data_IF_710003324133
#
_entry.id   IF_710003324133
#
_cell.length_a   1.000
_cell.length_b   1.000
_cell.length_c   1.000
_cell.angle_alpha   90.00
_cell.angle_beta   90.00
_cell.angle_gamma   90.00
#
_symmetry.space_group_name_H-M   'P 1'
#
loop_
_entity.id
_entity.type
_entity.pdbx_description
1 polymer ?
#
# COMPACT_ATOMS: atom_id res chain seq x y z
N UNK A 1 -0.48 -16.75 -1.60
CA UNK A 1 -0.67 -18.21 -2.78
C UNK A 1 0.07 -18.50 -3.18
N UNK A 2 -0.14 -19.95 -3.45
CA UNK A 2 0.62 -21.29 -3.68
C UNK A 2 1.47 -21.12 -2.98
N UNK A 3 1.79 -20.92 -1.23
CA UNK A 3 3.12 -21.35 -0.49
C UNK A 3 4.15 -19.83 -1.14
N UNK A 4 3.67 -18.87 -1.49
CA UNK A 4 4.80 -17.81 -2.13
C UNK A 4 4.38 -16.49 -1.00
N UNK A 5 5.39 -15.49 -0.55
CA UNK A 5 5.29 -14.75 0.42
C UNK A 5 5.97 -13.87 -0.17
N UNK A 6 5.65 -12.03 0.72
CA UNK A 6 6.63 -11.03 0.16
C UNK A 6 6.69 -10.72 -1.31
N UNK A 7 7.85 -10.29 -1.94
CA UNK A 7 7.54 -9.50 -3.25
C UNK A 7 6.90 -10.29 -4.35
N UNK A 8 7.12 -11.44 -4.22
CA UNK A 8 6.67 -12.45 -5.22
C UNK A 8 5.19 -12.57 -5.55
N UNK A 9 4.62 -11.61 -4.35
CA UNK A 9 2.89 -11.52 -4.80
C UNK A 9 2.80 -10.06 -4.82
N UNK A 10 2.00 -9.45 -5.84
CA UNK A 10 1.91 -8.26 -6.13
C UNK A 10 0.77 -8.06 -5.05
N UNK A 11 0.54 -6.94 -4.64
CA UNK A 11 -0.24 -6.51 -3.89
C UNK A 11 -1.03 -5.20 -4.63
N UNK A 12 -2.20 -5.18 -4.78
CA UNK A 12 -2.66 -3.64 -5.65
C UNK A 12 -3.80 -3.55 -4.95
N UNK A 13 -3.87 -1.77 -5.34
CA UNK A 13 -4.71 -1.28 -4.47
C UNK A 13 -5.47 -0.25 -5.55
N UNK A 14 -6.75 -0.87 -5.73
CA UNK A 14 -7.76 -0.36 -6.89
C UNK A 14 -6.92 -0.60 -8.54
N UNK A 15 -6.35 -1.62 -8.35
CA UNK A 15 -5.62 -1.96 -9.75
C UNK A 15 -4.05 -1.45 -9.73
N UNK A 16 -3.75 -0.51 -8.73
CA UNK A 16 -2.38 0.00 -8.60
C UNK A 16 -1.00 -0.69 -7.60
N UNK A 17 0.01 -0.95 -8.28
CA UNK A 17 0.76 -1.62 -7.61
C UNK A 17 1.31 -0.72 -6.17
N UNK A 18 1.08 -1.48 -5.10
CA UNK A 18 1.38 -1.08 -3.69
C UNK A 18 2.83 -1.77 -3.16
N UNK A 19 3.40 -2.66 -3.90
CA UNK A 19 4.64 -3.43 -3.45
C UNK A 19 5.69 -2.49 -3.66
N UNK A 20 6.40 -1.83 -2.72
CA UNK A 20 7.53 -1.12 -2.88
C UNK A 20 8.83 -2.28 -2.69
N UNK A 21 10.29 -2.07 -3.50
CA UNK A 21 11.35 -3.37 -3.48
C UNK A 21 11.57 -3.31 -2.17
N UNK A 22 11.10 -3.06 -1.41
CA UNK A 22 11.33 -3.20 0.17
C UNK A 22 10.33 -4.45 0.76
N UNK A 23 9.52 -4.07 0.31
CA UNK A 23 7.80 -5.06 0.52
C UNK A 23 7.44 -4.55 2.10
N UNK A 24 7.61 -2.53 1.76
CA UNK A 24 6.93 -1.75 3.10
C UNK A 24 5.41 -1.67 2.93
N UNK A 25 4.36 -1.87 2.15
CA UNK A 25 3.08 -2.49 2.23
C UNK A 25 2.90 -3.72 2.16
N UNK A 26 1.93 -3.75 3.33
CA UNK A 26 1.37 -4.76 4.62
C UNK A 26 -0.02 -4.76 4.47
N UNK A 27 -0.62 -5.80 4.46
CA UNK A 27 -2.25 -5.95 3.76
C UNK A 27 -2.84 -5.53 5.35
N UNK A 28 -2.51 -5.98 6.07
CA UNK A 28 -2.58 -5.50 7.98
C UNK A 28 -2.75 -4.05 8.02
N UNK A 29 -2.68 -3.19 7.54
CA UNK A 29 -2.28 -1.97 7.33
C UNK A 29 -3.75 -0.95 6.63
N UNK A 30 -4.11 -2.02 5.85
CA UNK A 30 -5.64 -1.42 5.79
C UNK A 30 -6.45 -1.79 6.08
N UNK A 31 -7.58 -0.32 6.32
CA UNK A 31 -8.89 -0.33 7.23
C UNK A 31 -9.63 -1.56 6.63
N UNK A 32 -10.70 -2.03 7.04
CA UNK A 32 -11.31 -2.95 6.68
C UNK A 32 -12.46 -1.98 5.92
N UNK A 33 -12.84 -1.37 6.85
CA UNK A 33 -14.12 -0.96 6.62
C UNK A 33 -14.34 0.25 5.66
N UNK A 34 -12.59 0.25 4.60
CA UNK A 34 -12.96 1.00 3.36
C UNK A 34 -12.81 -0.14 2.21
N UNK A 35 -12.59 -1.43 2.56
CA UNK A 35 -12.51 -2.29 1.56
C UNK A 35 -14.03 -2.87 0.85
N UNK A 36 -14.41 -2.88 -0.25
CA UNK A 36 -15.49 -3.40 -0.80
C UNK A 36 -15.19 -4.75 -0.94
N UNK A 37 -14.32 -5.46 -1.71
CA UNK A 37 -14.06 -6.87 -1.74
C UNK A 37 -12.29 -6.75 -1.68
N UNK A 38 -12.42 -8.10 -2.19
CA UNK A 38 -10.34 -8.75 -2.13
C UNK A 38 -10.37 -9.82 -3.43
N UNK A 39 -10.04 -9.40 -4.70
CA UNK A 39 -9.60 -10.33 -5.63
C UNK A 39 -8.52 -10.69 -5.56
N UNK A 40 -8.43 -11.83 -5.92
CA UNK A 40 -7.83 -12.68 -5.41
C UNK A 40 -6.35 -13.40 -6.84
N UNK A 41 -5.75 -13.21 -7.62
CA UNK A 41 -5.61 -13.68 -9.02
C UNK A 41 -4.39 -14.63 -8.75
N UNK A 42 -4.49 -16.01 -8.77
CA UNK A 42 -3.89 -16.97 -8.03
C UNK A 42 -2.44 -17.86 -9.98
N UNK A 43 -3.23 -17.15 -10.85
CA UNK A 43 -2.03 -18.03 -12.22
C UNK A 43 -2.02 -16.53 -13.11
N UNK A 44 -3.21 -16.27 -13.45
CA UNK A 44 -3.08 -15.46 -14.47
C UNK A 44 -3.70 -13.77 -13.85
N UNK A 45 -2.94 -13.18 -14.12
CA UNK A 45 -2.98 -11.58 -13.55
C UNK A 45 -3.69 -11.19 -15.11
N UNK A 46 -4.58 -10.21 -14.82
CA UNK A 46 -5.37 -9.58 -15.88
C UNK A 46 -4.36 -8.81 -16.51
N UNK A 47 -4.63 -8.69 -17.96
CA UNK A 47 -3.00 -7.56 -18.36
C UNK A 47 -3.77 -5.96 -18.58
N UNK A 48 -4.95 -5.28 -17.95
CA UNK A 48 -5.18 -4.44 -17.23
C UNK A 48 -4.32 -3.99 -16.03
N UNK A 49 -3.66 -4.98 -15.36
CA UNK A 49 -2.80 -4.46 -13.67
C UNK A 49 -1.64 -4.49 -14.00
N UNK A 50 -0.85 -4.51 -15.34
CA UNK A 50 0.86 -4.67 -16.23
C UNK A 50 1.47 -5.08 -15.17
N UNK A 51 0.97 -5.77 -14.15
CA UNK A 51 1.85 -6.60 -13.21
C UNK A 51 2.51 -7.65 -13.54
N UNK A 52 3.62 -7.97 -13.50
CA UNK A 52 4.41 -9.43 -13.06
C UNK A 52 4.81 -10.46 -12.36
N UNK A 53 3.52 -10.50 -11.27
CA UNK A 53 3.34 -11.04 -10.23
C UNK A 53 3.58 -12.84 -10.47
N UNK A 54 4.84 -13.74 -10.10
CA UNK A 54 5.33 -14.69 -10.23
C UNK A 54 4.51 -15.49 -9.33
N UNK A 55 4.06 -14.86 -8.37
CA UNK A 55 3.03 -16.03 -7.64
C UNK A 55 1.85 -15.37 -7.81
N UNK A 56 1.06 -14.72 -8.33
CA UNK A 56 -0.36 -13.99 -8.17
C UNK A 56 -0.04 -12.63 -7.68
N UNK A 57 -1.91 -11.53 -8.18
CA UNK A 57 -1.51 -10.65 -7.21
C UNK A 57 -2.85 -10.74 -6.21
N UNK A 58 -2.99 -9.46 -4.91
CA UNK A 58 -4.17 -9.60 -4.58
C UNK A 58 -4.67 -7.98 -4.87
N UNK A 59 -5.34 -8.00 -5.29
CA UNK A 59 -6.14 -6.48 -5.55
C UNK A 59 -7.29 -6.01 -4.35
N UNK A 60 -7.05 -5.00 -3.57
CA UNK A 60 -7.86 -4.65 -3.03
C UNK A 60 -9.10 -3.60 -3.56
N UNK A 61 -9.74 -4.14 -3.69
CA UNK A 61 -10.97 -2.35 -4.37
C UNK A 61 -11.53 -1.90 -3.22
N UNK A 62 -11.17 -0.61 -3.52
CA UNK A 62 -12.14 -0.13 -2.18
C UNK A 62 -13.85 0.13 -2.71
N UNK A 63 -14.56 0.70 -1.39
CA UNK A 63 -15.69 0.89 -1.58
C UNK A 63 -16.16 2.17 -3.12
N UNK A 64 -16.71 1.84 -3.94
CA UNK A 64 -16.86 3.07 -4.27
C UNK A 64 -18.50 3.04 -5.02
N UNK A 65 -19.53 3.60 -3.68
CA UNK A 65 -20.66 3.78 -3.40
C UNK A 65 -21.03 5.10 -4.81
N UNK A 66 -22.21 4.64 -5.79
CA UNK A 66 -22.94 5.70 -6.42
C UNK A 66 -23.29 6.89 -5.87
N UNK A 67 -23.17 6.84 -4.30
CA UNK A 67 -24.36 7.83 -3.04
C UNK A 67 -23.42 8.91 -2.88
N UNK A 68 -23.38 9.98 -2.07
CA UNK A 68 -23.24 10.48 -0.90
C UNK A 68 -22.82 9.62 0.22
N UNK A 69 -21.63 9.20 0.66
CA UNK A 69 -21.57 9.23 2.19
C UNK A 69 -20.71 10.39 3.40
N UNK A 70 -20.43 9.47 4.33
CA UNK A 70 -19.74 9.71 5.22
C UNK A 70 -19.10 8.44 6.31
N UNK A 71 -18.40 8.27 6.07
CA UNK A 71 -17.75 6.72 6.80
C UNK A 71 -16.97 7.11 8.06
N UNK A 72 -17.05 7.27 9.09
CA UNK A 72 -16.20 7.48 10.39
C UNK A 72 -16.26 6.32 11.25
N UNK A 73 -14.64 5.95 11.77
CA UNK A 73 -14.70 5.04 12.70
C UNK A 73 -13.53 5.17 13.25
N UNK A 74 -13.74 4.52 14.87
CA UNK A 74 -12.36 4.77 15.85
C UNK A 74 -12.19 3.49 16.67
N UNK A 75 -11.45 2.69 16.63
CA UNK A 75 -10.96 1.53 17.38
C UNK A 75 -10.13 1.80 18.08
N UNK A 76 -10.37 1.36 19.51
CA UNK A 76 -9.49 0.97 20.53
C UNK A 76 -9.28 -0.33 21.38
N UNK A 77 -7.92 -0.96 21.15
CA UNK A 77 -7.19 -1.75 21.38
C UNK A 77 -6.72 -2.01 22.47
N UNK A 78 -5.81 -3.26 22.78
CA UNK A 78 -4.72 -3.50 23.68
C UNK A 78 -3.72 -2.97 23.56
N UNK A 79 -3.05 -2.78 24.46
CA UNK A 79 -1.04 -2.08 23.82
C UNK A 79 -1.29 -0.56 23.39
N UNK A 80 -2.35 0.19 23.84
CA UNK A 80 -2.07 1.29 23.60
C UNK A 80 -2.64 1.27 21.95
N UNK A 81 -3.49 0.49 21.11
CA UNK A 81 -3.84 0.44 19.81
C UNK A 81 -4.95 1.67 19.84
N UNK A 82 -4.72 2.66 18.52
CA UNK A 82 -5.54 3.53 18.19
C UNK A 82 -5.96 3.41 16.55
N UNK A 83 -7.10 3.34 16.20
CA UNK A 83 -7.32 3.28 14.95
C UNK A 83 -8.19 3.84 14.66
N UNK A 84 -8.43 4.84 13.47
CA UNK A 84 -9.05 6.19 13.60
C UNK A 84 -9.41 6.44 11.63
N UNK A 85 -10.44 6.50 10.84
CA UNK A 85 -10.45 6.55 9.61
C UNK A 85 -11.94 7.51 9.73
N UNK A 86 -11.75 8.42 8.44
CA UNK A 86 -12.64 9.12 8.41
C UNK A 86 -12.74 9.14 6.36
N UNK A 87 -13.90 8.65 5.82
CA UNK A 87 -14.02 8.81 4.42
C UNK A 87 -15.03 9.41 3.78
N UNK A 88 -15.49 10.64 2.90
CA UNK A 88 -16.44 11.26 2.34
C UNK A 88 -16.47 10.88 1.10
N UNK A 89 -17.37 10.92 0.43
CA UNK A 89 -17.77 11.19 -1.18
C UNK A 89 -19.23 12.17 -1.09
N UNK A 90 -18.68 13.08 -2.12
CA UNK A 90 -19.83 13.93 -2.80
C UNK A 90 -20.05 14.05 -4.03
N UNK A 91 -21.22 13.36 -4.71
CA UNK A 91 -21.90 13.83 -5.78
C UNK A 91 -22.78 14.74 -6.74
N UNK A 92 -22.04 15.37 -7.20
CA UNK A 92 -22.75 16.30 -7.88
C UNK A 92 -23.45 16.26 -9.08
N UNK A 93 -24.91 15.94 -9.36
CA UNK A 93 -25.12 14.90 -10.54
C UNK A 93 -25.34 15.73 -11.48
N UNK A 94 -25.99 17.41 -11.35
CA UNK A 94 -25.93 18.07 -12.49
C UNK A 94 -24.92 18.81 -12.93
N UNK A 95 -23.63 18.75 -12.31
CA UNK A 95 -22.24 19.04 -13.47
C UNK A 95 -21.68 18.35 -13.31
N UNK A 96 -22.37 16.51 -13.04
CA UNK A 96 -21.73 15.47 -13.12
C UNK A 96 -20.11 15.40 -12.79
N UNK A 97 -20.16 15.90 -11.28
CA UNK A 97 -18.72 16.22 -10.73
C UNK A 97 -18.67 15.23 -9.84
N UNK A 98 -17.50 14.79 -8.95
CA UNK A 98 -17.49 13.53 -7.58
C UNK A 98 -16.67 14.25 -7.09
N UNK A 99 -16.67 14.05 -5.97
CA UNK A 99 -15.67 14.76 -4.75
C UNK A 99 -15.54 13.47 -4.36
N UNK A 100 -14.03 12.85 -3.43
CA UNK A 100 -13.56 11.82 -2.90
C UNK A 100 -12.74 12.35 -1.93
N UNK A 101 -12.88 12.38 -0.65
CA UNK A 101 -11.44 12.47 0.53
C UNK A 101 -11.76 11.52 1.59
N UNK A 102 -10.43 11.55 1.84
CA UNK A 102 -10.40 10.21 3.29
C UNK A 102 -8.98 10.10 3.90
N UNK A 103 -9.03 9.53 5.03
CA UNK A 103 -7.72 8.89 5.53
C UNK A 103 -8.00 7.82 6.76
N UNK A 104 -6.89 7.61 7.34
CA UNK A 104 -6.76 6.69 8.22
C UNK A 104 -5.70 7.19 8.69
N UNK A 105 -5.42 6.32 10.24
CA UNK A 105 -4.72 6.86 11.24
C UNK A 105 -4.59 5.56 12.32
N UNK A 106 -3.36 5.18 12.30
CA UNK A 106 -2.91 3.58 12.93
C UNK A 106 -1.89 3.90 14.09
N UNK A 107 -2.08 3.61 15.12
CA UNK A 107 -0.62 3.65 16.01
C UNK A 107 -0.62 2.48 17.09
N UNK A 108 -0.01 1.66 17.83
CA UNK A 108 0.52 0.96 18.78
C UNK A 108 1.49 1.05 19.00
N UNK A 109 1.46 0.87 20.82
CA UNK A 109 2.92 0.93 21.60
C UNK A 109 3.11 -0.62 21.78
N UNK A 110 2.51 -1.77 21.48
CA UNK A 110 2.97 -3.24 21.62
C UNK A 110 3.68 -3.35 23.13
N UNK A 111 3.07 -2.85 24.05
CA UNK A 111 4.37 -3.27 25.35
C UNK A 111 3.64 -4.28 25.96
N UNK A 112 3.30 -5.09 25.19
CA UNK A 112 3.19 -6.43 25.85
C UNK A 112 4.44 -7.39 26.47
N UNK A 113 3.91 -8.33 27.41
CA UNK A 113 4.71 -9.33 27.80
C UNK A 113 4.95 -10.71 26.93
N UNK A 114 6.06 -10.80 26.86
CA UNK A 114 6.36 -12.42 26.07
C UNK A 114 7.60 -13.31 26.96
N UNK A 115 7.09 -14.30 26.89
CA UNK A 115 8.48 -15.39 27.41
C UNK A 115 9.04 -15.68 26.01
N UNK A 116 10.49 -15.71 26.36
CA UNK A 116 11.47 -15.93 25.68
C UNK A 116 11.92 -17.45 25.94
N UNK A 117 11.62 -18.49 25.01
CA UNK A 117 11.39 -19.74 24.79
C UNK A 117 12.97 -20.04 25.20
N UNK A 118 14.35 -19.56 24.41
CA UNK A 118 15.39 -20.05 24.24
C UNK A 118 15.91 -19.21 25.93
N UNK A 119 15.51 -18.64 26.91
CA UNK A 119 15.91 -18.09 27.63
C UNK A 119 14.94 -18.73 29.04
N UNK A 120 14.93 -20.17 29.12
CA UNK A 120 13.90 -20.61 30.40
C UNK A 120 12.69 -19.89 30.15
N UNK A 121 12.63 -19.86 29.66
CA UNK A 121 10.41 -18.94 29.25
C UNK A 121 10.74 -17.63 30.59
N UNK A 122 12.18 -16.86 29.95
CA UNK A 122 11.65 -15.61 31.06
C UNK A 122 10.66 -14.43 30.57
N UNK A 123 10.34 -14.61 31.44
CA UNK A 123 9.15 -13.14 31.43
C UNK A 123 9.81 -11.88 30.80
N UNK A 124 9.75 -11.57 29.72
CA UNK A 124 9.82 -9.58 29.60
C UNK A 124 8.96 -8.77 28.92
N UNK A 125 8.85 -7.72 29.05
CA UNK A 125 8.22 -6.81 28.26
C UNK A 125 8.79 -6.07 27.31
N UNK A 126 7.80 -5.80 26.12
CA UNK A 126 8.44 -5.46 25.25
C UNK A 126 8.86 -3.63 25.54
N UNK A 127 9.66 -3.04 24.40
CA UNK A 127 10.12 -1.52 25.00
C UNK A 127 10.18 -0.52 23.94
N UNK A 128 10.50 -1.41 22.75
CA UNK A 128 10.59 -0.87 21.26
C UNK A 128 10.36 -2.06 20.31
N UNK A 129 8.59 -1.52 20.13
CA UNK A 129 7.71 -2.13 18.93
C UNK A 129 6.62 -1.07 18.71
N UNK A 130 7.22 0.41 18.69
CA UNK A 130 6.26 1.37 18.43
C UNK A 130 5.48 1.53 17.01
N UNK A 131 4.56 1.14 16.54
CA UNK A 131 3.93 1.54 15.05
C UNK A 131 3.13 2.11 15.40
N UNK A 132 3.66 3.36 13.68
CA UNK A 132 2.64 4.27 13.53
C UNK A 132 2.18 4.62 11.89
N UNK A 133 1.28 4.23 11.31
CA UNK A 133 0.75 4.34 10.32
C UNK A 133 -0.47 5.64 9.86
N UNK A 134 -0.40 6.10 8.46
CA UNK A 134 -1.27 7.43 8.29
C UNK A 134 -1.01 6.87 6.98
N UNK A 135 -2.97 7.14 6.47
CA UNK A 135 -2.99 7.24 4.95
C UNK A 135 -4.11 8.95 4.41
N UNK A 136 -3.72 9.72 3.40
CA UNK A 136 -4.44 10.63 2.96
C UNK A 136 -4.79 10.01 1.66
N UNK A 137 -6.23 10.66 0.51
CA UNK A 137 -6.55 10.19 -0.10
C UNK A 137 -7.29 11.05 -0.21
N UNK A 138 -7.15 11.46 -1.85
CA UNK A 138 -8.47 12.63 -2.45
C UNK A 138 -8.44 12.38 -3.88
N UNK A 139 -9.93 11.57 -4.55
CA UNK A 139 -10.61 11.89 -5.91
C UNK A 139 -10.91 13.00 -6.19
N UNK A 140 -10.70 13.15 -7.61
CA UNK A 140 -11.79 14.58 -8.13
C UNK A 140 -12.29 13.73 -9.73
N UNK A 141 -13.49 13.45 -10.01
CA UNK A 141 -14.09 12.87 -11.43
C UNK A 141 -15.16 13.74 -11.98
N UNK A 142 -14.81 13.70 -13.13
CA UNK A 142 -16.36 14.21 -14.25
C UNK A 142 -16.72 13.45 -15.03
N UNK A 143 -17.45 13.25 -15.21
CA UNK A 143 -18.92 12.58 -16.10
C UNK A 143 -19.55 13.23 -17.18
N UNK A 144 -19.23 14.33 -17.22
CA UNK A 144 -20.40 15.08 -18.13
C UNK A 144 -19.48 15.48 -18.86
N UNK A 145 -18.27 15.35 -19.37
CA UNK A 145 -17.59 15.78 -20.59
C UNK A 145 -18.18 15.00 -21.73
N UNK A 146 -16.48 15.58 -22.70
CA UNK A 146 -16.33 14.96 -23.77
C UNK A 146 -16.12 12.90 -23.58
N UNK A 147 -14.99 13.35 -22.35
CA UNK A 147 -14.95 11.97 -21.81
C UNK A 147 -16.39 10.94 -21.10
N UNK A 148 -16.67 10.06 -20.52
CA UNK A 148 -17.11 9.22 -19.87
C UNK A 148 -17.27 9.59 -18.01
N UNK A 149 -15.85 9.34 -18.26
CA UNK A 149 -15.08 9.77 -16.98
C UNK A 149 -13.49 10.29 -17.17
N UNK A 150 -13.47 11.35 -16.09
CA UNK A 150 -12.25 11.63 -16.06
C UNK A 150 -11.89 12.26 -14.60
N UNK A 151 -11.11 10.75 -14.16
CA UNK A 151 -10.74 11.41 -12.70
C UNK A 151 -9.56 11.10 -12.26
N UNK A 152 -8.99 11.85 -11.59
CA UNK A 152 -7.86 12.28 -10.68
C UNK A 152 -7.83 11.68 -9.70
N UNK A 153 -6.72 10.90 -8.89
CA UNK A 153 -6.61 10.63 -7.47
C UNK A 153 -5.02 10.75 -6.90
N UNK A 154 -4.98 11.17 -5.85
CA UNK A 154 -4.04 11.66 -5.17
C UNK A 154 -4.00 10.93 -3.98
N UNK A 155 -2.98 9.90 -2.96
CA UNK A 155 -2.63 8.82 -2.10
C UNK A 155 -1.37 9.21 -1.29
N UNK A 156 -1.22 9.94 0.31
CA UNK A 156 -0.02 9.78 0.49
C UNK A 156 -0.15 8.99 1.57
N UNK A 157 0.99 8.22 1.89
CA UNK A 157 0.91 6.78 2.83
C UNK A 157 2.18 7.26 3.72
N UNK A 158 2.23 6.83 4.88
CA UNK A 158 3.32 6.91 6.19
C UNK A 158 3.27 5.67 6.73
N UNK A 159 4.74 5.40 7.14
CA UNK A 159 4.46 4.38 8.15
C UNK A 159 5.94 4.71 8.86
N UNK A 160 5.94 4.21 10.25
CA UNK A 160 6.91 4.19 11.61
C UNK A 160 7.05 2.90 11.87
N UNK A 161 7.43 1.98 11.99
CA UNK A 161 7.88 1.28 12.81
C UNK A 161 8.83 1.00 13.50
N UNK A 162 9.35 0.78 15.18
CA UNK A 162 10.57 0.32 15.91
C UNK A 162 10.83 -1.41 15.35
N UNK A 163 12.15 -1.70 15.32
CA UNK A 163 12.47 -3.30 14.65
C UNK A 163 12.44 -3.41 16.17
N UNK A 164 11.87 -4.91 16.31
CA UNK A 164 11.84 -5.54 17.66
C UNK A 164 12.96 -7.32 17.31
N UNK A 165 13.61 -7.60 18.47
CA UNK A 165 14.55 -8.78 18.35
C UNK A 165 13.30 -9.53 19.13
N UNK A 166 13.43 -10.75 18.98
CA UNK A 166 12.98 -12.45 19.41
C UNK A 166 14.20 -12.60 20.28
N UNK A 167 15.32 -12.96 20.04
CA UNK A 167 16.24 -13.05 21.13
C UNK A 167 16.86 -12.88 21.74
N UNK A 168 17.09 -11.10 21.13
CA UNK A 168 17.97 -10.15 22.03
C UNK A 168 17.03 -9.04 21.97
N UNK A 169 17.15 -8.00 22.72
CA UNK A 169 16.53 -6.71 22.99
C UNK A 169 16.83 -5.68 22.58
N UNK A 170 16.03 -5.27 21.20
CA UNK A 170 16.70 -4.39 19.84
C UNK A 170 15.84 -3.14 20.70
N UNK A 171 16.44 -2.11 20.74
CA UNK A 171 16.26 -1.04 21.41
C UNK A 171 16.54 0.14 20.38
N UNK A 172 17.36 0.38 19.33
CA UNK A 172 17.71 1.51 18.40
C UNK A 172 16.68 1.15 16.86
N UNK A 173 17.15 -0.14 16.64
CA UNK A 173 16.95 -0.33 14.57
C UNK A 173 14.96 0.21 14.74
N UNK A 174 15.31 1.22 13.57
CA UNK A 174 13.75 1.64 13.26
C UNK A 174 13.81 1.54 12.02
N UNK A 175 12.34 2.21 11.48
CA UNK A 175 11.79 2.00 9.62
C UNK A 175 10.84 3.18 9.33
N UNK A 176 11.00 4.10 8.86
CA UNK A 176 10.58 4.70 8.12
C UNK A 176 10.18 4.43 6.80
N UNK A 177 8.78 4.36 6.29
CA UNK A 177 8.31 4.04 4.82
C UNK A 177 7.50 5.11 4.47
N UNK A 178 7.39 6.07 3.34
CA UNK A 178 6.69 6.89 2.73
C UNK A 178 6.31 6.14 0.78
N UNK A 179 5.02 6.65 0.49
CA UNK A 179 4.67 6.77 -0.44
C UNK A 179 3.60 7.62 -0.78
N UNK A 180 4.01 8.48 -2.01
CA UNK A 180 3.16 9.32 -2.71
C UNK A 180 2.39 8.50 -3.95
N UNK A 181 1.21 8.91 -4.71
CA UNK A 181 0.56 8.04 -5.09
C UNK A 181 -0.10 9.33 -6.14
N UNK A 182 -0.05 9.19 -7.33
CA UNK A 182 -0.99 10.27 -8.30
C UNK A 182 -1.67 9.23 -9.40
N UNK A 183 -2.72 9.34 -9.56
CA UNK A 183 -3.38 8.59 -10.61
C UNK A 183 -4.25 9.92 -12.02
N UNK A 184 -4.41 9.09 -12.93
CA UNK A 184 -5.17 10.08 -13.84
C UNK A 184 -6.39 8.71 -14.80
N UNK A 185 -7.20 8.64 -14.65
CA UNK A 185 -8.11 7.50 -15.43
C UNK A 185 -8.84 8.61 -16.67
N UNK A 186 -8.17 8.33 -18.08
CA UNK A 186 -9.68 8.84 -18.74
C UNK A 186 -10.48 7.27 -19.41
N UNK A 187 -11.78 7.24 -19.44
CA UNK A 187 -12.73 6.50 -20.16
C UNK A 187 -13.58 7.40 -20.94
N UNK A 188 -13.50 6.69 -22.43
CA UNK A 188 -14.37 7.06 -23.66
C UNK A 188 -14.82 5.60 -23.86
N UNK A 189 -16.12 5.47 -24.13
CA UNK A 189 -17.19 4.51 -24.54
C UNK A 189 -18.15 4.94 -25.74
N UNK A 190 -17.98 4.09 -27.04
CA UNK A 190 -19.11 4.36 -27.83
C UNK A 190 -18.05 5.47 -29.53
N UNK A 191 -16.56 5.45 -29.50
CA UNK A 191 -16.44 6.44 -30.34
C UNK A 191 -16.75 5.79 -31.60
N UNK A 192 -17.06 6.13 -32.70
CA UNK A 192 -17.07 5.89 -34.46
C UNK A 192 -18.33 5.02 -33.87
N UNK A 193 -19.38 5.35 -34.20
CA UNK A 193 -20.54 4.70 -33.76
C UNK A 193 -20.66 3.28 -32.66
N UNK A 194 -20.07 3.95 -31.83
CA UNK A 194 -20.36 2.50 -30.43
C UNK A 194 -19.34 1.55 -30.92
N UNK A 195 -18.43 1.77 -31.87
CA UNK A 195 -17.33 0.57 -32.90
C UNK A 195 -16.17 0.20 -31.55
N UNK A 196 -15.40 1.86 -30.97
CA UNK A 196 -14.27 2.02 -30.18
C UNK A 196 -14.29 2.10 -29.03
N UNK A 197 -14.01 1.42 -28.31
CA UNK A 197 -13.72 2.05 -26.57
C UNK A 197 -12.34 2.61 -26.41
N UNK A 198 -11.79 3.48 -25.73
CA UNK A 198 -10.65 3.86 -24.78
C UNK A 198 -10.47 3.74 -23.58
N UNK A 199 -9.75 3.69 -23.14
CA UNK A 199 -9.40 3.95 -21.49
C UNK A 199 -8.06 4.09 -21.24
N UNK A 200 -7.52 5.01 -20.59
CA UNK A 200 -6.03 5.51 -20.33
C UNK A 200 -5.97 5.53 -19.20
N UNK A 201 -4.76 4.78 -18.17
CA UNK A 201 -5.08 5.16 -17.27
C UNK A 201 -3.60 5.23 -16.66
N UNK A 202 -3.10 6.26 -16.30
CA UNK A 202 -1.52 6.77 -15.49
C UNK A 202 -1.35 6.51 -14.50
N UNK A 203 -0.17 6.16 -14.10
CA UNK A 203 -0.53 6.05 -12.35
C UNK A 203 1.30 6.39 -12.07
N UNK A 204 1.91 7.45 -11.01
CA UNK A 204 3.42 8.20 -10.68
C UNK A 204 3.11 7.81 -9.16
N UNK A 205 3.80 6.87 -9.06
CA UNK A 205 4.40 6.81 -7.43
C UNK A 205 5.67 7.19 -7.10
N UNK A 206 6.18 7.16 -6.03
CA UNK A 206 7.02 7.91 -5.30
C UNK A 206 6.96 7.16 -3.60
N UNK A 207 7.89 6.51 -3.88
CA UNK A 207 8.40 5.68 -2.35
C UNK A 207 9.77 6.02 -1.74
N UNK A 208 9.75 6.15 -0.81
CA UNK A 208 10.75 6.95 0.34
C UNK A 208 10.90 5.17 1.22
N UNK A 209 12.47 4.59 1.79
CA UNK A 209 12.62 3.57 2.75
C UNK A 209 13.85 4.19 3.47
N UNK A 210 13.79 4.22 4.94
CA UNK A 210 14.31 4.89 5.78
C UNK A 210 14.76 3.59 6.76
N UNK A 211 15.68 2.62 6.49
CA UNK A 211 15.98 1.96 7.79
C UNK A 211 17.08 2.52 8.93
N UNK A 212 17.00 2.67 10.12
CA UNK A 212 17.89 2.72 10.66
C UNK A 212 18.52 1.70 11.66
N UNK A 213 19.53 1.52 11.84
CA UNK A 213 20.38 0.38 13.15
C UNK A 213 21.74 0.74 13.34
N UNK A 214 22.35 1.66 13.72
CA UNK A 214 23.76 2.31 13.97
C UNK A 214 24.03 1.94 15.64
N UNK A 215 23.38 1.32 16.30
CA UNK A 215 24.15 1.13 17.51
C UNK A 215 24.80 0.75 17.56
N UNK A 216 25.98 0.90 18.86
CA UNK A 216 27.51 -0.03 18.85
C UNK A 216 27.25 -0.74 20.41
N UNK A 217 25.88 -0.61 20.56
CA UNK A 217 25.64 -1.84 21.92
C UNK A 217 24.85 -2.60 21.64
N UNK A 218 24.87 -4.22 22.12
CA UNK A 218 23.26 -4.97 21.79
C UNK A 218 23.10 -5.17 23.49
N UNK A 219 21.88 -5.29 23.40
CA UNK A 219 20.82 -5.70 25.06
C UNK A 219 20.56 -7.02 24.72
N UNK A 220 20.87 -7.65 25.84
CA UNK A 220 20.10 -8.61 26.13
C UNK A 220 18.64 -8.72 26.88
N UNK A 221 17.74 -9.69 27.23
CA UNK A 221 16.48 -9.22 27.95
C UNK A 221 16.92 -9.41 29.15
N UNK A 222 17.74 -9.62 30.02
CA UNK A 222 18.40 -9.28 31.21
C UNK A 222 18.72 -8.03 31.66
N UNK A 223 18.92 -7.26 30.55
CA UNK A 223 19.60 -5.75 31.23
C UNK A 223 21.37 -6.07 31.09
N UNK A 224 21.84 -6.75 30.29
CA UNK A 224 23.24 -6.87 29.88
C UNK A 224 23.39 -6.13 28.60
N UNK A 225 24.47 -5.37 28.60
CA UNK A 225 24.92 -4.52 27.80
C UNK A 225 26.27 -5.13 27.33
N UNK A 226 26.48 -5.74 25.68
CA UNK A 226 27.78 -5.64 25.19
C UNK A 226 28.25 -5.39 23.84
N UNK A 227 29.38 -5.25 23.33
CA UNK A 227 29.71 -4.29 22.05
C UNK A 227 29.01 -5.09 21.33
N UNK A 228 28.48 -4.33 19.98
CA UNK A 228 27.82 -4.84 18.77
C UNK A 228 29.45 -5.37 18.31
N UNK A 229 28.57 -7.01 17.66
CA UNK A 229 29.90 -7.17 16.72
C UNK A 229 30.12 -6.89 15.90
N UNK A 230 31.04 -6.63 15.00
CA UNK A 230 31.57 -5.27 13.87
C UNK A 230 31.62 -3.87 14.62
N UNK A 231 30.89 -3.47 15.53
CA UNK A 231 31.04 -2.21 16.69
C UNK A 231 29.94 -1.20 15.97
N UNK A 232 28.75 -2.29 15.50
CA UNK A 232 27.25 -1.07 14.72
C UNK A 232 26.61 -1.86 14.32
N UNK A 233 25.18 -1.75 14.92
CA UNK A 233 23.85 -2.35 14.36
C UNK A 233 23.57 -3.44 15.73
N UNK A 234 21.96 -3.65 15.54
CA UNK A 234 21.46 -4.36 16.73
C UNK A 234 20.80 -5.72 16.16
N UNK A 235 20.11 -5.25 14.42
CA UNK A 235 19.53 -6.67 13.72
C UNK A 235 20.75 -7.57 12.93
N UNK A 236 21.70 -7.21 12.46
CA UNK A 236 22.69 -7.89 12.00
C UNK A 236 24.09 -7.49 11.69
N UNK A 237 24.99 -8.08 11.82
CA UNK A 237 26.52 -8.10 11.64
C UNK A 237 27.25 -6.43 10.78
N UNK A 238 26.40 -5.64 10.73
CA UNK A 238 26.94 -4.57 9.72
C UNK A 238 26.11 -3.26 10.47
N UNK A 239 25.98 -2.17 10.65
CA UNK A 239 25.99 -0.77 10.98
C UNK A 239 24.63 -0.39 9.74
N UNK A 240 23.37 -0.57 9.54
CA UNK A 240 22.62 0.15 8.23
C UNK A 240 22.13 1.49 8.90
N UNK A 241 22.05 1.82 7.74
CA UNK A 241 21.59 3.72 7.46
C UNK A 241 21.26 3.69 6.12
N UNK A 242 20.45 2.85 5.90
CA UNK A 242 19.77 3.13 4.01
C UNK A 242 18.68 4.13 4.31
N UNK A 243 18.48 4.95 2.79
CA UNK A 243 17.55 5.97 2.33
C UNK A 243 17.11 5.77 1.28
N UNK A 244 16.30 4.72 0.97
CA UNK A 244 16.44 4.00 -0.61
C UNK A 244 15.08 4.94 -1.26
N UNK A 245 14.97 5.33 -2.39
CA UNK A 245 13.50 5.93 -3.21
C UNK A 245 13.75 5.38 -4.30
N UNK A 246 12.41 5.44 -4.67
CA UNK A 246 11.93 4.33 -5.80
C UNK A 246 11.15 5.79 -6.49
N UNK A 247 10.91 5.62 -7.65
CA UNK A 247 10.10 6.65 -8.70
C UNK A 247 9.39 5.15 -9.58
N UNK A 248 8.42 5.12 -10.11
CA UNK A 248 7.43 4.19 -10.84
C UNK A 248 6.36 5.32 -11.16
N UNK A 249 6.61 5.12 -12.67
CA UNK A 249 5.55 6.15 -14.13
C UNK A 249 4.95 4.66 -14.59
N UNK A 250 3.51 4.54 -14.76
CA UNK A 250 3.17 3.69 -15.63
C UNK A 250 2.10 4.29 -16.47
N UNK A 251 1.66 4.17 -17.53
CA UNK A 251 0.87 4.21 -18.78
C UNK A 251 0.43 3.09 -19.22
N UNK A 252 -0.73 3.04 -19.29
CA UNK A 252 -1.61 2.02 -20.01
C UNK A 252 -2.90 2.25 -20.86
N UNK A 253 -2.58 2.01 -21.28
CA UNK A 253 -3.69 2.75 -23.24
C UNK A 253 -4.04 1.20 -23.68
N UNK A 254 -5.72 1.22 -23.19
CA UNK A 254 -6.47 -0.30 -23.75
C UNK A 254 -7.67 0.40 -24.88
N UNK A 255 -7.62 -0.13 -26.27
CA UNK A 255 -8.30 0.17 -27.43
C UNK A 255 -8.96 -0.93 -27.60
N UNK A 256 -10.03 -0.98 -27.50
CA UNK A 256 -10.87 -2.21 -28.10
C UNK A 256 -12.03 -1.64 -29.14
N UNK A 257 -11.94 -2.35 -29.92
CA UNK A 257 -12.44 -1.95 -31.49
C UNK A 257 -13.49 -3.06 -31.90
N UNK A 258 -14.74 -3.16 -32.06
CA UNK A 258 -16.16 -3.88 -32.75
C UNK A 258 -15.39 -3.85 -34.05
N UNK A 259 -15.07 -4.78 -34.28
CA UNK A 259 -15.51 -4.97 -35.63
C UNK A 259 -16.22 -5.32 -36.76
N UNK A 260 -17.42 -7.05 -35.60
CA UNK A 260 -18.44 -6.83 -36.31
C UNK A 260 -19.17 -7.46 -34.85
N UNK A 261 -20.25 -7.87 -35.19
CA UNK A 261 -21.16 -8.85 -33.57
C UNK A 261 -20.77 -9.79 -33.11
N UNK A 262 -19.63 -10.49 -33.98
CA UNK A 262 -19.24 -11.65 -33.45
C UNK A 262 -16.99 -11.43 -33.06
N UNK A 263 -16.96 -10.16 -33.84
CA UNK A 263 -15.22 -10.29 -33.50
C UNK A 263 -15.03 -9.07 -32.91
N UNK A 264 -13.94 -8.52 -32.01
CA UNK A 264 -13.38 -7.32 -31.69
C UNK A 264 -12.16 -7.35 -31.41
N UNK A 265 -11.57 -6.89 -31.43
CA UNK A 265 -9.82 -6.46 -31.61
C UNK A 265 -9.73 -5.72 -30.30
N UNK A 266 -8.63 -6.10 -29.41
CA UNK A 266 -8.31 -4.87 -28.47
C UNK A 266 -6.72 -4.77 -28.51
N UNK A 267 -6.10 -3.68 -28.26
CA UNK A 267 -4.53 -3.46 -28.32
C UNK A 267 -4.86 -2.61 -27.05
N UNK A 268 -3.52 -3.67 -25.82
CA UNK A 268 -3.28 -3.24 -24.80
C UNK A 268 -2.29 -2.94 -25.05
N UNK A 269 -1.45 -1.26 -24.57
CA UNK A 269 -0.02 -0.93 -24.37
C UNK A 269 0.21 -0.57 -22.82
N UNK A 270 1.38 -1.18 -22.55
CA UNK A 270 1.85 -0.84 -21.21
C UNK A 270 3.22 -0.07 -21.38
N UNK A 271 3.35 1.28 -20.35
CA UNK A 271 4.52 1.78 -20.58
C UNK A 271 4.93 1.82 -19.32
N UNK A 272 6.08 0.98 -18.83
CA UNK A 272 6.74 1.35 -17.39
C UNK A 272 7.80 1.83 -17.05
N UNK A 273 8.19 2.51 -16.62
CA UNK A 273 9.46 3.45 -16.57
C UNK A 273 9.49 3.07 -14.67
N UNK A 274 10.61 2.36 -14.48
CA UNK A 274 11.29 2.37 -12.84
C UNK A 274 12.61 2.93 -11.77
N UNK A 275 12.21 3.49 -11.65
CA UNK A 275 14.21 3.63 -10.78
C UNK A 275 14.61 3.91 -9.83
#
# INVERSE_FOLDING_TARGET
VHGLEGNRIQILWDGIPMNTSDGAFSLDEIPIDIIERIEVYKSIIPARFGCDGLGGAVNIVTKEFSTDYLDASYELGSYQTHKGSVFSRKNFPKSGILLGAGGYYTSAKNDYSFRVPERENLLVKRDHDRFRSYMLKGKVAFTKLWFDEISTEFGYYNRFNEIQGVLKNIQHAENKSGMFMFENKLIKSGIQNNRLNFESHFSLSHTTNNFVDTARVNHDFEGNIYPSPNGQGETGDVPHNSNDKGLEINERINLDYKLSTNHSLNLNTLINHAQ
#
